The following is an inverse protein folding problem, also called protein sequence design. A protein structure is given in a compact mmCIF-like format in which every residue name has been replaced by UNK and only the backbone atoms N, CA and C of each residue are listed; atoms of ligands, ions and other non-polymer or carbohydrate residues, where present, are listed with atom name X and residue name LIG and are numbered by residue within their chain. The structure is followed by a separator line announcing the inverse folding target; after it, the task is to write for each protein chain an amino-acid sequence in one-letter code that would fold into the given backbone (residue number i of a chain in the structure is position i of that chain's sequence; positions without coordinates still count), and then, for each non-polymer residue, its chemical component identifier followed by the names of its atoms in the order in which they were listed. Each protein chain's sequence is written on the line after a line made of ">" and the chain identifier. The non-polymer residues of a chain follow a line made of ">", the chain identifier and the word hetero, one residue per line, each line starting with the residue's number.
data_IF_871760620810
#
_entry.id   IF_871760620810
#
_cell.length_a   1.000
_cell.length_b   1.000
_cell.length_c   1.000
_cell.angle_alpha   90.00
_cell.angle_beta   90.00
_cell.angle_gamma   90.00
#
_symmetry.space_group_name_H-M   'P 1'
#
loop_
_entity.id
_entity.type
_entity.pdbx_description
1 polymer ?
#
# COMPACT_ATOMS: atom_id res chain seq x y z
N UNK A 1 9.25 -6.70 22.93
CA UNK A 1 10.95 -7.29 23.30
C UNK A 1 12.35 -7.04 22.03
N UNK A 2 12.14 -5.40 22.25
CA UNK A 2 12.92 -5.27 21.04
C UNK A 2 14.49 -6.03 20.42
N UNK A 3 14.39 -6.69 19.53
CA UNK A 3 15.48 -7.55 19.29
C UNK A 3 16.59 -6.85 18.42
N UNK A 4 17.88 -7.08 18.53
CA UNK A 4 19.09 -7.05 17.82
C UNK A 4 19.03 -5.11 17.49
N UNK A 5 18.60 -4.42 17.01
CA UNK A 5 18.55 -3.18 16.11
C UNK A 5 18.07 -1.71 17.45
N UNK A 6 19.12 -1.32 17.43
CA UNK A 6 18.82 0.04 18.54
C UNK A 6 17.79 0.78 18.40
N UNK A 7 16.57 1.23 19.34
CA UNK A 7 15.47 1.88 18.93
C UNK A 7 15.72 3.15 17.76
N UNK A 8 16.82 3.57 17.80
CA UNK A 8 17.02 4.75 16.67
C UNK A 8 17.00 4.31 15.16
N UNK A 9 17.65 2.88 15.26
CA UNK A 9 17.51 2.42 13.73
C UNK A 9 16.69 1.72 13.21
N UNK A 10 15.25 1.56 14.31
CA UNK A 10 14.33 0.71 14.12
C UNK A 10 13.32 1.95 13.83
N UNK A 11 13.31 3.34 14.70
CA UNK A 11 12.05 4.60 13.84
C UNK A 11 12.84 5.07 12.83
N UNK A 12 14.40 4.55 12.37
CA UNK A 12 15.26 5.26 10.72
C UNK A 12 14.47 4.51 9.93
N UNK A 13 14.43 3.17 9.84
CA UNK A 13 14.25 1.78 9.43
C UNK A 13 12.32 2.21 8.54
N UNK A 14 11.52 2.23 10.00
CA UNK A 14 10.45 2.65 9.64
C UNK A 14 9.97 3.68 8.53
N UNK A 15 10.81 4.72 9.17
CA UNK A 15 10.71 6.04 8.28
C UNK A 15 11.30 5.71 6.96
N UNK A 16 12.17 5.60 6.87
CA UNK A 16 12.82 4.52 5.24
C UNK A 16 11.73 3.69 4.55
N UNK A 17 11.12 2.93 5.00
CA UNK A 17 9.83 2.16 4.73
C UNK A 17 8.78 2.73 4.43
N UNK A 18 8.51 3.63 5.15
CA UNK A 18 7.21 4.54 4.74
C UNK A 18 7.20 5.42 3.73
N UNK A 19 8.65 6.08 3.37
CA UNK A 19 8.38 6.92 2.86
C UNK A 19 8.73 6.50 1.16
N UNK A 20 9.31 5.23 0.95
CA UNK A 20 9.42 4.78 -0.19
C UNK A 20 8.35 4.50 -0.52
N UNK A 21 6.60 3.89 0.56
CA UNK A 21 5.86 3.27 0.09
C UNK A 21 5.06 4.71 -0.50
N UNK A 22 5.30 6.09 0.04
CA UNK A 22 4.75 7.14 -0.20
C UNK A 22 4.88 7.55 -1.41
N UNK A 23 6.50 7.49 -1.68
CA UNK A 23 7.06 8.02 -2.82
C UNK A 23 6.34 7.17 -3.97
N UNK A 24 6.66 5.59 -4.04
CA UNK A 24 6.46 5.08 -5.16
C UNK A 24 4.45 5.17 -4.70
N UNK A 25 3.93 5.21 -4.38
CA UNK A 25 1.88 5.64 -4.26
C UNK A 25 1.99 6.62 -4.72
N UNK A 26 3.02 7.80 -5.13
CA UNK A 26 2.64 8.90 -5.80
C UNK A 26 3.04 9.29 -7.07
N UNK A 27 3.90 8.16 -7.76
CA UNK A 27 4.14 8.11 -9.03
C UNK A 27 3.40 8.13 -9.77
N UNK A 28 3.20 9.37 -10.85
CA UNK A 28 2.38 10.06 -11.28
C UNK A 28 1.24 8.93 -12.60
N UNK A 29 2.15 8.46 -12.87
CA UNK A 29 1.64 7.38 -13.80
C UNK A 29 0.40 6.31 -13.34
N UNK A 30 0.38 6.29 -12.31
CA UNK A 30 -0.43 5.43 -11.92
C UNK A 30 -1.89 6.63 -11.74
N UNK A 31 -2.03 7.94 -11.92
CA UNK A 31 -3.28 8.68 -12.09
C UNK A 31 -3.25 8.93 -13.41
N UNK A 32 -2.33 8.83 -13.91
CA UNK A 32 -2.39 9.24 -15.69
C UNK A 32 -2.51 8.24 -16.56
N UNK A 33 -2.05 6.89 -16.24
CA UNK A 33 -1.83 5.53 -17.13
C UNK A 33 -3.02 4.75 -16.58
N UNK A 34 -2.91 4.37 -14.86
CA UNK A 34 -3.96 3.53 -14.44
C UNK A 34 -5.74 4.13 -14.31
N UNK A 35 -5.41 4.97 -14.53
CA UNK A 35 -6.87 5.88 -14.34
C UNK A 35 -7.53 5.65 -13.32
N UNK A 36 -6.58 5.83 -12.16
CA UNK A 36 -6.74 5.93 -10.39
C UNK A 36 -6.75 7.30 -10.13
N UNK A 37 -8.23 7.78 -9.65
CA UNK A 37 -8.73 9.24 -9.51
C UNK A 37 -7.71 9.99 -8.82
N UNK A 38 -6.67 10.86 -9.24
CA UNK A 38 -5.91 11.77 -8.43
C UNK A 38 -6.92 12.57 -7.61
N UNK A 39 -7.36 12.24 -6.23
CA UNK A 39 -8.14 12.64 -5.35
C UNK A 39 -7.48 12.31 -4.09
N UNK A 40 -7.64 13.23 -2.70
CA UNK A 40 -7.41 12.38 -1.43
C UNK A 40 -8.03 11.26 -1.35
N UNK A 41 -8.95 10.60 -1.18
CA UNK A 41 -9.39 9.18 -1.17
C UNK A 41 -8.19 8.49 -2.20
N UNK A 42 -8.29 8.51 -3.66
CA UNK A 42 -7.31 7.73 -4.24
C UNK A 42 -6.11 7.65 -3.98
N UNK A 43 -5.00 9.15 -3.39
CA UNK A 43 -3.89 8.76 -3.06
C UNK A 43 -3.81 8.32 -1.86
N UNK A 44 -4.70 8.04 -1.48
CA UNK A 44 -5.49 7.09 0.17
C UNK A 44 -5.09 5.75 -0.64
N UNK A 45 -6.05 5.33 -1.18
CA UNK A 45 -6.17 3.98 -1.85
C UNK A 45 -4.99 3.57 -2.46
N UNK A 46 -3.87 4.42 -3.32
CA UNK A 46 -2.40 4.07 -3.31
C UNK A 46 -1.84 3.82 -2.16
N UNK A 47 -1.53 4.51 -1.12
CA UNK A 47 -1.02 4.00 0.25
C UNK A 47 -1.25 2.94 0.70
N UNK A 48 -2.54 2.56 0.91
CA UNK A 48 -3.31 1.30 0.93
C UNK A 48 -2.84 0.20 0.32
N UNK A 49 -2.40 0.03 -1.03
CA UNK A 49 -2.31 -0.88 -2.17
C UNK A 49 -0.15 -1.25 -1.77
N UNK A 50 -0.12 -0.55 -1.59
CA UNK A 50 1.91 -0.45 -1.64
C UNK A 50 1.83 -0.98 0.14
N UNK A 51 1.46 -0.29 0.71
CA UNK A 51 1.32 -1.14 2.22
C UNK A 51 0.96 -2.10 2.51
N UNK A 52 -0.01 -2.91 2.39
CA UNK A 52 -0.76 -4.19 2.15
C UNK A 52 0.33 -4.92 1.56
N UNK A 53 1.23 -4.41 0.42
CA UNK A 53 2.27 -5.67 -0.09
C UNK A 53 3.30 -5.65 0.67
N UNK A 54 3.84 -4.54 1.28
CA UNK A 54 4.92 -4.77 2.70
C UNK A 54 4.49 -5.13 3.87
N UNK A 55 3.29 -4.83 4.23
CA UNK A 55 2.89 -5.64 5.95
C UNK A 55 2.53 -7.18 5.04
N UNK A 56 1.93 -7.64 4.15
CA UNK A 56 1.96 -8.90 3.39
C UNK A 56 3.13 -10.21 3.87
N UNK A 57 4.01 -9.22 3.24
CA UNK A 57 5.40 -9.73 3.34
C UNK A 57 6.15 -9.89 4.87
N UNK A 58 5.95 -8.56 5.46
CA UNK A 58 6.42 -8.61 6.82
C UNK A 58 5.74 -9.58 7.49
N UNK A 59 4.81 -10.14 7.34
CA UNK A 59 3.41 -10.80 8.16
C UNK A 59 3.97 -12.47 7.78
N UNK A 60 4.79 -12.78 7.02
CA UNK A 60 4.72 -13.91 6.87
C UNK A 60 6.64 -14.17 7.38
N UNK A 61 7.27 -13.34 8.15
CA UNK A 61 8.51 -13.38 8.87
C UNK A 61 8.25 -13.24 10.23
N UNK A 62 9.68 -14.00 10.88
CA UNK A 62 10.03 -13.97 12.25
C UNK A 62 10.89 -13.00 12.70
N UNK A 63 10.97 -13.18 14.25
CA UNK A 63 11.61 -11.39 14.60
C UNK A 63 11.43 -10.21 14.67
N UNK A 64 11.95 -9.33 14.45
CA UNK A 64 11.55 -7.91 14.11
C UNK A 64 10.89 -7.74 13.54
N UNK A 65 10.25 -8.34 12.66
CA UNK A 65 9.52 -8.28 11.26
C UNK A 65 7.87 -7.73 11.46
N UNK A 66 7.23 -8.50 12.57
CA UNK A 66 5.96 -8.28 13.53
C UNK A 66 5.83 -6.88 13.84
N UNK A 67 7.05 -6.50 14.68
CA UNK A 67 7.18 -5.17 15.43
C UNK A 67 7.26 -4.21 13.88
N UNK A 68 7.58 -4.45 13.37
CA UNK A 68 8.28 -3.39 12.01
C UNK A 68 7.22 -3.42 11.69
N UNK A 69 6.20 -4.58 11.17
CA UNK A 69 5.12 -3.80 10.43
C UNK A 69 3.57 -3.27 11.41
N UNK A 70 4.00 -3.52 12.53
CA UNK A 70 3.24 -2.35 13.48
C UNK A 70 3.74 -1.03 13.50
N UNK A 71 4.76 -0.59 13.62
CA UNK A 71 5.46 0.33 13.70
C UNK A 71 5.14 1.11 12.07
N UNK A 72 5.62 0.57 11.00
CA UNK A 72 5.04 0.71 9.17
C UNK A 72 3.82 1.39 9.36
N UNK A 73 2.69 0.16 10.04
CA UNK A 73 1.35 0.49 9.98
C UNK A 73 1.02 1.68 11.46
N UNK A 74 1.24 2.16 11.95
CA UNK A 74 1.06 3.17 13.08
C UNK A 74 1.77 4.42 12.69
N UNK A 75 2.65 4.62 11.88
CA UNK A 75 3.47 5.54 11.04
C UNK A 75 2.22 5.78 9.92
N UNK A 76 1.93 5.10 9.35
CA UNK A 76 0.88 5.19 8.32
C UNK A 76 -0.23 6.05 8.35
N UNK A 77 -0.89 5.27 9.71
CA UNK A 77 -2.07 5.69 10.01
C UNK A 77 -1.61 6.99 10.99
N UNK A 78 -0.58 7.85 11.29
CA UNK A 78 -0.37 8.79 12.13
C UNK A 78 -0.17 10.03 11.32
N UNK A 79 0.19 9.30 10.18
CA UNK A 79 0.47 10.63 8.47
C UNK A 79 -1.04 10.69 7.95
N UNK A 80 -1.75 9.79 8.14
CA UNK A 80 -2.98 10.08 7.85
C UNK A 80 -4.02 10.53 8.86
N UNK A 81 -4.07 10.44 9.84
CA UNK A 81 -4.95 11.49 10.50
C UNK A 81 -4.18 12.92 10.79
N UNK A 82 -3.06 13.05 10.82
CA UNK A 82 -2.27 14.65 10.77
C UNK A 82 -2.78 15.21 9.38
N UNK A 83 -2.88 14.62 8.24
CA UNK A 83 -3.19 15.36 6.47
C UNK A 83 -4.65 15.59 6.53
N UNK A 84 -5.42 14.53 7.18
CA UNK A 84 -7.02 14.79 7.53
C UNK A 84 -7.44 16.03 8.63
N UNK A 85 -6.37 16.19 9.78
CA UNK A 85 -6.68 17.36 10.44
C UNK A 85 -6.18 18.98 9.83
N UNK A 86 -5.18 18.89 8.94
CA UNK A 86 -4.88 19.66 8.65
C UNK A 86 -5.57 20.07 7.39
N UNK A 87 -6.07 19.26 6.33
CA UNK A 87 -7.26 19.63 5.63
C UNK A 87 -8.25 20.40 6.15
N UNK A 88 -9.06 19.59 6.91
CA UNK A 88 -10.16 19.82 8.10
C UNK A 88 -9.73 20.68 9.20
N UNK A 89 -9.09 21.37 9.24
CA UNK A 89 -8.60 22.35 10.57
C UNK A 89 -9.59 22.28 11.73
N UNK A 90 -9.35 20.90 12.25
CA UNK A 90 -10.08 20.96 13.81
C UNK A 90 -11.54 20.79 13.87
N UNK A 91 -12.40 20.00 12.37
CA UNK A 91 -13.75 20.17 13.01
C UNK A 91 -14.45 18.30 13.44
N UNK A 92 -15.56 18.74 13.80
CA UNK A 92 -16.41 17.28 14.70
C UNK A 92 -16.74 16.48 13.23
N UNK A 93 -15.82 15.97 12.81
CA UNK A 93 -16.06 14.94 12.12
C UNK A 93 -14.60 13.83 11.31
N UNK A 94 -13.53 14.89 11.95
CA UNK A 94 -12.26 13.91 11.68
C UNK A 94 -11.72 12.24 12.49
N UNK A 95 -12.49 12.00 13.67
CA UNK A 95 -12.08 10.65 14.59
C UNK A 95 -13.33 10.14 13.25
N UNK A 96 -14.38 10.20 12.63
CA UNK A 96 -15.56 9.42 12.15
C UNK A 96 -15.29 8.97 10.76
N UNK A 97 -14.39 9.93 10.02
CA UNK A 97 -13.48 9.60 8.93
C UNK A 97 -12.04 8.59 9.15
N UNK A 98 -11.54 8.78 10.20
CA UNK A 98 -10.61 8.09 10.46
C UNK A 98 -11.11 6.79 10.85
N UNK A 99 -11.83 6.68 11.64
CA UNK A 99 -12.57 5.31 11.71
C UNK A 99 -12.91 4.35 10.61
N UNK A 100 -13.86 5.06 9.61
CA UNK A 100 -14.38 4.49 8.51
C UNK A 100 -13.19 4.24 7.22
N UNK A 101 -11.73 4.68 7.42
CA UNK A 101 -10.72 4.58 6.74
C UNK A 101 -9.99 3.75 6.86
N UNK A 102 -10.07 3.10 8.21
CA UNK A 102 -9.17 2.21 8.91
C UNK A 102 -10.49 0.86 9.22
N UNK A 103 -11.54 0.95 8.75
CA UNK A 103 -12.30 -0.54 8.29
C UNK A 103 -12.22 -0.77 6.83
N UNK A 104 -12.52 0.63 6.22
CA UNK A 104 -12.01 0.31 4.65
C UNK A 104 -10.59 -0.12 4.14
N UNK A 105 -9.16 0.12 5.09
CA UNK A 105 -7.91 -0.22 4.84
C UNK A 105 -8.40 -1.61 5.25
N UNK A 106 -8.72 -2.28 5.85
CA UNK A 106 -8.78 -4.01 6.62
C UNK A 106 -10.10 -4.46 5.24
N UNK A 107 -10.92 -4.03 5.17
CA UNK A 107 -11.54 -4.62 4.30
C UNK A 107 -10.54 -4.44 2.72
N UNK A 108 -10.47 -3.74 2.48
CA UNK A 108 -9.11 -4.34 1.54
C UNK A 108 -7.93 -4.96 1.45
N UNK A 109 -7.21 -5.03 2.54
CA UNK A 109 -6.16 -5.85 2.82
C UNK A 109 -6.87 -7.26 2.48
N UNK A 110 -7.80 -7.95 3.34
CA UNK A 110 -8.70 -9.16 3.11
C UNK A 110 -8.72 -9.41 1.49
N UNK A 111 -9.59 -8.51 0.87
CA UNK A 111 -9.98 -8.79 -0.57
C UNK A 111 -8.32 -8.97 -1.42
N UNK A 112 -7.69 -7.89 -1.45
CA UNK A 112 -6.11 -8.16 -2.16
C UNK A 112 -5.84 -9.13 -2.17
N UNK A 113 -5.77 -9.28 -0.46
CA UNK A 113 -4.87 -10.83 0.04
C UNK A 113 -5.47 -12.18 -0.59
N UNK A 114 -6.98 -11.99 -0.81
CA UNK A 114 -7.84 -12.79 -1.09
C UNK A 114 -7.58 -13.12 -2.95
N UNK A 115 -7.49 -11.95 -3.48
CA UNK A 115 -6.86 -11.61 -4.77
C UNK A 115 -5.71 -12.45 -5.34
N UNK A 116 -4.50 -12.25 -4.26
CA UNK A 116 -3.31 -12.55 -5.02
C UNK A 116 -2.70 -14.22 -4.29
N UNK A 117 -4.28 -14.56 -3.41
CA UNK A 117 -4.08 -16.35 -3.25
C UNK A 117 -4.62 -17.04 -4.15
N UNK A 118 -5.69 -16.44 -5.42
CA UNK A 118 -6.18 -16.82 -6.16
C UNK A 118 -7.43 -17.30 -5.53
N UNK A 119 -8.41 -16.89 -4.04
CA UNK A 119 -9.24 -17.11 -3.63
C UNK A 119 -10.36 -16.35 -3.86
N UNK A 120 -10.01 -15.27 -4.45
CA UNK A 120 -10.96 -14.25 -5.31
C UNK A 120 -10.48 -13.90 -6.58
N UNK A 121 -11.15 -12.82 -7.50
CA UNK A 121 -10.67 -12.44 -8.34
C UNK A 121 -10.28 -11.03 -7.79
N UNK A 122 -8.70 -10.61 -7.95
CA UNK A 122 -7.97 -8.84 -8.00
C UNK A 122 -8.19 -7.81 -8.45
N UNK A 123 -9.31 -8.67 -9.70
CA UNK A 123 -9.86 -7.13 -11.03
C UNK A 123 -10.89 -6.92 -10.18
N UNK A 124 -11.85 -7.73 -9.85
CA UNK A 124 -13.06 -7.79 -9.32
C UNK A 124 -12.64 -6.42 -7.91
N UNK A 125 -11.91 -6.97 -6.51
CA UNK A 125 -11.59 -6.44 -5.57
C UNK A 125 -10.94 -4.73 -6.19
N UNK A 126 -9.97 -4.65 -7.25
CA UNK A 126 -9.51 -3.55 -7.41
C UNK A 126 -10.54 -2.67 -8.20
N UNK A 127 -11.83 -3.50 -9.33
CA UNK A 127 -12.69 -2.18 -9.58
C UNK A 127 -13.40 -1.81 -8.19
N UNK A 128 -13.88 -2.93 -7.24
CA UNK A 128 -14.70 -2.71 -5.93
C UNK A 128 -14.29 -1.50 -4.81
N UNK A 129 -13.04 -0.99 -5.07
CA UNK A 129 -12.52 -0.78 -3.94
C UNK A 129 -11.41 0.73 -4.39
N UNK A 130 -10.40 0.55 -5.28
CA UNK A 130 -9.48 1.28 -5.69
C UNK A 130 -10.18 2.18 -7.11
N UNK A 131 -11.12 1.45 -7.61
CA UNK A 131 -11.91 2.00 -8.83
C UNK A 131 -13.31 2.41 -8.67
N UNK A 132 -13.68 2.60 -7.14
CA UNK A 132 -15.43 2.65 -6.68
C UNK A 132 -16.19 3.55 -7.15
N UNK A 133 -15.49 4.92 -7.32
CA UNK A 133 -15.93 6.58 -8.12
C UNK A 133 -16.22 6.43 -9.40
N UNK A 134 -15.14 5.17 -10.17
CA UNK A 134 -14.92 5.87 -11.49
C UNK A 134 -15.48 4.48 -12.03
N UNK A 135 -15.94 4.76 -13.64
CA UNK A 135 -15.79 3.80 -14.59
C UNK A 135 -14.10 3.81 -15.31
N UNK A 136 -13.64 2.57 -15.32
CA UNK A 136 -12.14 2.61 -15.62
C UNK A 136 -12.41 1.55 -16.82
N UNK A 137 -11.13 1.44 -18.08
CA UNK A 137 -11.33 0.37 -19.19
C UNK A 137 -10.86 -1.06 -18.39
N UNK A 138 -11.46 -2.50 -18.28
CA UNK A 138 -10.74 -3.66 -17.96
C UNK A 138 -9.64 -3.63 -18.19
N UNK A 139 -8.95 -3.38 -18.90
CA UNK A 139 -7.58 -3.57 -19.68
C UNK A 139 -6.49 -2.66 -18.36
N UNK A 140 -7.16 -1.36 -17.65
CA UNK A 140 -6.44 -0.49 -16.63
C UNK A 140 -6.32 -1.09 -15.62
N UNK A 141 -7.68 -2.33 -15.32
CA UNK A 141 -7.84 -3.11 -13.68
C UNK A 141 -6.66 -4.32 -14.20
N UNK A 142 -6.81 -4.79 -15.32
CA UNK A 142 -6.03 -5.52 -15.54
C UNK A 142 -4.57 -5.25 -15.49
N UNK A 143 -4.14 -4.16 -16.31
CA UNK A 143 -2.69 -3.57 -16.13
C UNK A 143 -2.59 -3.53 -14.38
N UNK A 144 -3.10 -2.75 -13.73
CA UNK A 144 -2.90 -2.63 -12.35
C UNK A 144 -3.19 -4.45 -11.46
N UNK A 145 -3.76 -5.13 -11.62
CA UNK A 145 -3.89 -6.54 -11.18
C UNK A 145 -2.45 -7.04 -11.74
N UNK A 146 -2.01 -7.16 -12.56
CA UNK A 146 -0.37 -7.58 -13.16
C UNK A 146 0.61 -7.20 -12.24
N UNK A 147 0.73 -5.36 -11.96
CA UNK A 147 1.46 -5.03 -11.42
C UNK A 147 1.36 -5.40 -9.83
N UNK A 148 0.55 -5.22 -9.53
CA UNK A 148 0.26 -6.12 -8.35
C UNK A 148 0.64 -7.26 -7.82
N UNK A 149 0.83 -8.32 -9.20
CA UNK A 149 1.13 -9.46 -8.63
C UNK A 149 2.81 -9.66 -9.28
N UNK A 150 3.07 -8.67 -9.86
CA UNK A 150 4.68 -8.53 -10.07
C UNK A 150 5.05 -8.26 -8.65
N UNK A 151 4.44 -7.04 -7.78
CA UNK A 151 4.92 -6.52 -7.24
C UNK A 151 4.98 -7.56 -5.84
N UNK A 152 4.23 -8.26 -5.91
CA UNK A 152 4.22 -9.68 -4.36
C UNK A 152 5.06 -10.54 -4.92
N UNK A 153 5.52 -10.51 -5.98
CA UNK A 153 6.60 -11.64 -6.15
C UNK A 153 7.82 -11.06 -6.37
N UNK A 154 7.99 -9.67 -6.56
CA UNK A 154 8.84 -9.23 -6.29
C UNK A 154 9.37 -8.92 -5.03
N UNK A 155 8.61 -8.18 -4.43
CA UNK A 155 8.74 -8.63 -2.75
C UNK A 155 8.84 -9.82 -2.24
N UNK A 156 8.09 -11.07 -2.01
CA UNK A 156 8.60 -12.05 -1.81
C UNK A 156 9.82 -12.69 -2.44
N UNK A 157 11.01 -12.54 -3.25
CA UNK A 157 11.82 -12.77 -3.45
C UNK A 157 13.21 -11.79 -2.45
N UNK A 158 12.82 -10.56 -1.93
CA UNK A 158 13.20 -10.01 -1.08
C UNK A 158 13.01 -10.63 0.49
N UNK A 159 14.03 -11.39 1.29
CA UNK A 159 14.33 -11.69 2.43
C UNK A 159 13.79 -10.43 3.28
N UNK A 160 12.98 -10.82 4.59
CA UNK A 160 13.12 -10.10 5.50
C UNK A 160 14.07 -9.59 6.41
N UNK A 161 15.44 -10.22 5.81
CA UNK A 161 16.44 -9.67 6.33
C UNK A 161 17.35 -8.10 5.05
N UNK A 162 16.50 -8.40 4.25
CA UNK A 162 16.98 -7.00 3.25
C UNK A 162 15.68 -5.58 3.42
N UNK A 163 14.65 -6.07 3.79
CA UNK A 163 13.75 -5.23 4.29
C UNK A 163 14.28 -4.26 5.78
N UNK A 164 14.90 -5.45 6.79
CA UNK A 164 15.52 -4.81 8.06
C UNK A 164 16.68 -4.13 7.41
N UNK A 165 16.79 -4.19 6.35
CA UNK A 165 18.23 -3.39 5.66
C UNK A 165 17.62 -1.98 4.95
N UNK A 166 16.71 -1.80 5.00
CA UNK A 166 15.83 -0.42 4.33
C UNK A 166 16.03 -0.87 2.70
N UNK A 167 16.19 -1.93 1.88
CA UNK A 167 16.35 -2.16 0.59
C UNK A 167 14.74 -2.71 0.58
N UNK A 168 14.08 -1.27 0.48
CA UNK A 168 12.93 -1.30 -0.13
C UNK A 168 12.92 -0.77 -1.68
N UNK A 169 12.26 -1.90 -2.92
CA UNK A 169 12.04 -0.96 -4.43
C UNK A 169 10.72 -1.76 -4.42
N UNK A 170 9.78 -0.94 -5.63
CA UNK A 170 8.76 -1.32 -5.87
C UNK A 170 9.33 -0.85 -7.89
N UNK A 171 9.02 -1.86 -8.93
CA UNK A 171 9.07 -2.15 -9.91
C UNK A 171 8.13 -0.94 -10.54
N UNK A 172 8.84 -0.40 -11.97
CA UNK A 172 7.99 0.81 -12.47
C UNK A 172 6.78 0.48 -12.51
N UNK A 173 5.42 2.22 -12.64
CA UNK A 173 4.09 1.69 -12.60
C UNK A 173 4.04 1.55 -13.89
N UNK A 174 2.89 0.66 -14.00
CA UNK A 174 2.43 -0.37 -15.29
C UNK A 174 2.34 0.63 -16.58
N UNK A 175 2.66 0.73 -17.52
CA UNK A 175 2.19 0.88 -19.29
C UNK A 175 1.16 0.08 -19.70
N UNK A 176 0.51 1.20 -20.12
CA UNK A 176 -0.69 0.67 -21.01
C UNK A 176 -0.36 0.08 -22.59
N UNK A 177 0.89 0.09 -22.50
CA UNK A 177 1.48 -0.82 -23.90
C UNK A 177 1.68 -1.92 -24.04
N UNK A 178 0.24 -2.48 -24.78
CA UNK A 178 0.51 -3.81 -24.96
C UNK A 178 2.00 -4.20 -25.00
N UNK A 179 2.24 -5.20 -24.20
CA UNK A 179 3.01 -6.14 -24.41
C UNK A 179 2.80 -7.03 -25.50
N UNK A 180 2.77 -7.04 -26.89
CA UNK A 180 2.17 -8.10 -27.73
C UNK A 180 3.43 -8.29 -27.76
N UNK A 181 3.66 -9.90 -27.38
CA UNK A 181 4.79 -10.90 -27.45
C UNK A 181 4.27 -12.04 -28.45
#
# INVERSE_FOLDING_TARGET
>A
MFGIFGKNNFETLTQVLYTTIVEQSRQPGFYQNCGVPDTPDGRFDMIVVHSFLVLRLLKGETGDAPDLAQAVFDLMFADMDQNLREMGSGDLGVGKKIKAMAEAFYGRVEAYEAGLTGEASLEEALDRNLYRQTTIDPAQIASFARYMRREAGHLEEKTAKTLLAGDLSFGPVPSLVEEDQ
#
